data_IF_891637730558
#
_entry.id   IF_891637730558
#
_cell.length_a   1.000
_cell.length_b   1.000
_cell.length_c   1.000
_cell.angle_alpha   90.00
_cell.angle_beta   90.00
_cell.angle_gamma   90.00
#
_symmetry.space_group_name_H-M   'P 1'
#
loop_
_entity.id
_entity.type
_entity.pdbx_description
1 polymer ?
#
# COMPACT_ATOMS: atom_id res chain seq x y z
N UNK A 1 -19.16 8.56 30.64
CA UNK A 1 -18.43 7.36 29.53
C UNK A 1 -17.10 7.97 28.88
N UNK A 2 -16.07 7.73 30.27
CA UNK A 2 -14.43 8.08 29.31
C UNK A 2 -14.02 6.36 29.63
N UNK A 3 -13.58 6.26 28.32
CA UNK A 3 -13.47 5.07 28.21
C UNK A 3 -11.98 5.11 26.57
N UNK A 4 -11.70 5.96 26.21
CA UNK A 4 -11.10 6.30 25.00
C UNK A 4 -9.80 6.79 25.69
N UNK A 5 -9.10 7.64 26.64
CA UNK A 5 -8.18 8.30 27.08
C UNK A 5 -7.19 6.82 27.95
N UNK A 6 -7.93 5.55 28.00
CA UNK A 6 -7.30 4.52 28.76
C UNK A 6 -6.35 3.89 27.94
N UNK A 7 -7.11 3.52 26.62
CA UNK A 7 -6.19 2.82 25.69
C UNK A 7 -4.66 3.55 25.01
N UNK A 8 -4.88 4.56 24.66
CA UNK A 8 -3.49 5.50 24.01
C UNK A 8 -2.78 5.95 25.17
N UNK A 9 -3.05 5.46 26.26
CA UNK A 9 -2.31 5.65 27.74
C UNK A 9 -1.37 4.62 28.11
N UNK A 10 -2.19 2.95 27.69
CA UNK A 10 -1.60 1.92 27.87
C UNK A 10 -0.57 1.59 26.61
N UNK A 11 -0.88 2.04 25.03
CA UNK A 11 -0.24 2.35 24.14
C UNK A 11 0.84 2.45 24.63
N UNK A 12 1.33 3.90 24.86
CA UNK A 12 2.82 4.50 25.35
C UNK A 12 3.55 3.83 26.73
N UNK A 13 2.86 3.44 27.46
CA UNK A 13 2.94 2.79 28.57
C UNK A 13 3.83 1.61 28.02
N UNK A 14 3.55 0.59 27.29
CA UNK A 14 4.07 -0.63 26.32
C UNK A 14 5.21 0.02 25.55
N UNK A 15 5.33 0.74 24.81
CA UNK A 15 6.82 1.42 23.91
C UNK A 15 7.75 1.56 24.75
N UNK A 16 7.50 2.35 26.07
CA UNK A 16 8.36 2.73 26.90
C UNK A 16 8.91 1.80 27.42
N UNK A 17 8.15 0.87 28.10
CA UNK A 17 8.49 -0.60 29.04
C UNK A 17 9.40 -1.28 28.35
N UNK A 18 9.39 -1.17 26.90
CA UNK A 18 10.31 -2.33 25.85
C UNK A 18 11.77 -1.29 26.30
N UNK A 19 11.95 -0.22 25.95
CA UNK A 19 13.28 0.81 25.92
C UNK A 19 13.65 0.86 27.16
N UNK A 20 12.55 0.98 28.05
CA UNK A 20 13.51 0.66 29.64
C UNK A 20 13.79 -0.56 29.77
N UNK A 21 13.56 -2.23 29.78
CA UNK A 21 14.44 -3.14 29.56
C UNK A 21 15.35 -3.10 28.79
N UNK A 22 15.79 -2.53 27.42
CA UNK A 22 16.64 -2.57 26.52
C UNK A 22 17.76 -1.74 27.59
N UNK A 23 17.60 -0.70 28.33
CA UNK A 23 18.25 0.34 29.29
C UNK A 23 18.52 -0.68 30.32
N UNK A 24 17.91 -1.64 31.25
CA UNK A 24 18.32 -1.67 32.10
C UNK A 24 19.08 -3.48 31.64
N UNK A 25 18.74 -4.15 30.54
CA UNK A 25 19.65 -4.91 30.04
C UNK A 25 21.67 -4.39 29.52
N UNK A 26 21.16 -3.32 29.22
CA UNK A 26 22.71 -3.15 28.90
C UNK A 26 23.63 -2.19 30.25
N UNK A 27 22.76 -1.26 31.05
CA UNK A 27 23.22 -1.23 32.49
C UNK A 27 23.71 -2.57 33.37
N UNK A 28 23.23 -3.69 33.22
CA UNK A 28 23.63 -5.39 33.31
C UNK A 28 24.74 -5.44 32.96
N UNK A 29 24.99 -5.48 31.50
CA UNK A 29 26.12 -5.61 30.53
C UNK A 29 27.46 -4.97 31.27
N UNK A 30 27.16 -3.87 31.43
CA UNK A 30 28.49 -2.95 32.29
C UNK A 30 28.07 -3.36 32.86
N UNK A 31 27.98 -4.11 33.95
CA UNK A 31 28.33 -4.65 35.62
C UNK A 31 28.22 -4.01 36.46
N UNK A 32 26.78 -2.64 35.89
CA UNK A 32 26.64 -1.67 36.98
C UNK A 32 25.85 -2.57 38.43
N UNK A 33 25.04 -3.99 38.29
CA UNK A 33 24.28 -4.02 38.88
C UNK A 33 25.19 -4.77 40.54
N UNK A 34 26.69 -4.64 40.61
CA UNK A 34 27.63 -5.09 41.29
C UNK A 34 27.40 -3.69 42.44
N UNK A 35 27.06 -2.87 42.27
CA UNK A 35 27.44 -1.12 42.64
C UNK A 35 25.68 -0.92 43.16
N UNK A 36 24.86 -1.20 42.77
CA UNK A 36 23.13 -0.62 42.83
C UNK A 36 22.71 -1.59 42.03
N UNK A 37 21.70 -1.91 42.68
CA UNK A 37 20.37 -2.85 42.61
C UNK A 37 19.19 -2.37 41.27
N UNK A 38 19.67 -2.94 40.58
CA UNK A 38 18.83 -3.09 39.26
C UNK A 38 17.38 -3.27 39.25
N UNK A 39 16.70 -2.95 38.86
CA UNK A 39 15.25 -3.11 39.03
C UNK A 39 14.65 -4.73 38.53
N UNK A 40 14.33 -5.31 39.06
CA UNK A 40 13.53 -6.72 39.00
C UNK A 40 12.35 -6.91 38.38
N UNK A 41 11.79 -7.72 37.62
CA UNK A 41 10.61 -8.05 37.31
C UNK A 41 10.30 -9.37 37.90
N UNK A 42 9.34 -10.02 39.18
CA UNK A 42 8.93 -10.82 39.62
C UNK A 42 7.38 -10.73 38.92
N UNK A 43 7.12 -11.98 39.11
CA UNK A 43 5.47 -12.42 38.20
C UNK A 43 5.23 -13.26 39.42
N UNK A 44 4.18 -12.84 40.32
CA UNK A 44 3.43 -13.42 41.58
C UNK A 44 1.99 -13.37 40.62
N UNK A 45 0.55 -14.26 41.13
CA UNK A 45 0.05 -14.28 40.82
C UNK A 45 -0.92 -15.83 40.85
N UNK A 46 -2.14 -16.16 41.66
CA UNK A 46 -2.74 -17.53 41.63
C UNK A 46 -3.32 -18.64 40.09
N UNK A 47 -2.75 -18.24 38.80
CA UNK A 47 -3.17 -19.06 37.87
C UNK A 47 -2.40 -18.98 36.77
N UNK A 48 -1.60 -19.75 36.59
CA UNK A 48 -0.37 -20.55 35.90
C UNK A 48 -0.76 -19.89 34.53
N UNK A 49 -2.02 -19.87 33.83
CA UNK A 49 -2.15 -19.21 32.46
C UNK A 49 -1.93 -18.00 32.10
N UNK A 50 -1.70 -17.35 33.01
CA UNK A 50 -1.70 -15.53 32.86
C UNK A 50 -0.42 -15.47 33.23
N UNK A 51 0.42 -16.25 33.74
CA UNK A 51 2.01 -16.14 33.92
C UNK A 51 2.54 -16.81 32.78
N UNK A 52 1.93 -17.84 32.07
CA UNK A 52 2.79 -18.02 31.25
C UNK A 52 2.48 -16.99 30.10
N UNK A 53 1.73 -16.78 29.43
CA UNK A 53 1.16 -15.75 28.68
C UNK A 53 1.90 -14.56 28.78
N UNK A 54 1.68 -13.96 29.88
CA UNK A 54 3.05 -12.75 30.54
C UNK A 54 4.55 -13.03 29.90
N UNK A 55 4.76 -14.94 30.24
CA UNK A 55 6.19 -14.74 29.83
C UNK A 55 6.36 -15.07 28.58
N UNK A 56 5.22 -15.72 27.64
CA UNK A 56 5.24 -15.64 26.39
C UNK A 56 5.82 -14.43 25.89
N UNK A 57 4.87 -13.17 25.90
CA UNK A 57 5.14 -12.17 25.57
C UNK A 57 6.48 -11.31 26.40
N UNK A 58 7.03 -11.92 27.34
CA UNK A 58 8.47 -11.10 27.66
C UNK A 58 9.52 -11.43 26.95
N UNK A 59 9.67 -13.21 26.74
CA UNK A 59 10.58 -14.20 26.42
C UNK A 59 10.46 -13.96 24.91
N UNK A 60 9.38 -14.20 24.67
CA UNK A 60 9.31 -14.17 22.73
C UNK A 60 9.14 -15.93 22.82
N UNK A 61 9.10 -16.62 23.28
CA UNK A 61 8.33 -18.16 23.40
C UNK A 61 7.32 -18.52 23.19
N UNK A 62 6.74 -19.29 23.01
CA UNK A 62 5.44 -19.17 23.34
C UNK A 62 5.53 -20.90 23.77
N UNK A 63 4.65 -20.81 24.66
CA UNK A 63 4.53 -21.94 26.23
C UNK A 63 2.64 -22.75 25.31
N UNK A 64 2.54 -24.10 25.78
CA UNK A 64 1.36 -24.87 24.81
C UNK A 64 0.24 -24.13 25.96
N UNK A 65 -0.85 -24.12 25.49
CA UNK A 65 -1.61 -23.45 26.29
C UNK A 65 -2.14 -25.06 27.10
N UNK A 66 -2.95 -24.44 28.13
CA UNK A 66 -3.65 -25.64 29.21
C UNK A 66 -4.62 -26.45 28.34
N UNK A 67 -5.46 -25.93 27.31
CA UNK A 67 -6.33 -26.94 26.46
C UNK A 67 -5.80 -28.03 25.55
N UNK A 68 -4.22 -27.64 25.27
CA UNK A 68 -3.73 -28.57 24.42
C UNK A 68 -3.12 -29.70 25.16
N UNK A 69 -2.61 -29.31 26.82
CA UNK A 69 -1.98 -30.26 27.58
C UNK A 69 -3.18 -31.07 28.39
N UNK A 70 -4.43 -30.72 28.46
CA UNK A 70 -5.93 -31.35 29.01
C UNK A 70 -5.86 -31.82 27.80
N UNK A 71 -5.97 -32.01 26.34
CA UNK A 71 -6.39 -32.84 25.46
C UNK A 71 -5.57 -34.05 25.55
N UNK A 72 -3.92 -34.20 25.76
CA UNK A 72 -2.95 -35.05 25.62
C UNK A 72 -3.00 -35.49 26.63
N UNK A 73 -3.77 -35.29 28.11
CA UNK A 73 -3.67 -36.07 29.21
C UNK A 73 -3.98 -37.59 29.41
N UNK A 74 -4.39 -38.38 28.48
CA UNK A 74 -4.93 -39.36 28.48
C UNK A 74 -3.56 -40.17 27.58
N UNK A 75 -2.92 -39.57 26.54
CA UNK A 75 -1.70 -39.50 26.12
C UNK A 75 -1.00 -39.96 26.51
N UNK A 76 -0.24 -38.84 26.90
CA UNK A 76 0.50 -38.35 28.46
C UNK A 76 0.67 -39.67 29.39
N UNK A 77 -0.29 -40.57 30.12
CA UNK A 77 -0.24 -41.30 31.03
C UNK A 77 0.59 -42.54 29.84
N UNK A 78 0.45 -42.74 29.26
CA UNK A 78 0.63 -43.89 28.49
C UNK A 78 1.92 -43.54 27.60
N UNK A 79 2.48 -42.70 27.57
CA UNK A 79 3.74 -42.40 27.04
C UNK A 79 5.03 -43.30 27.78
N UNK A 80 5.73 -44.23 27.44
CA UNK A 80 6.90 -44.41 27.87
C UNK A 80 7.84 -43.72 27.44
N UNK A 81 9.26 -43.25 28.30
CA UNK A 81 10.29 -42.37 28.02
C UNK A 81 10.83 -42.41 26.47
N UNK A 82 11.21 -43.34 25.96
CA UNK A 82 11.42 -43.94 24.53
C UNK A 82 10.53 -43.32 23.48
N UNK A 83 8.78 -43.10 23.74
CA UNK A 83 8.09 -42.34 22.96
C UNK A 83 8.14 -41.16 22.52
N UNK A 84 8.34 -40.74 24.46
CA UNK A 84 8.55 -39.04 24.44
C UNK A 84 9.64 -38.36 23.28
N UNK A 85 10.71 -39.53 23.67
CA UNK A 85 11.80 -38.71 22.87
C UNK A 85 12.22 -38.75 21.24
N UNK A 86 10.99 -40.21 20.70
CA UNK A 86 10.42 -39.93 19.29
C UNK A 86 9.74 -38.79 18.90
N UNK A 87 8.68 -38.43 19.63
CA UNK A 87 7.77 -37.48 19.13
C UNK A 87 8.69 -35.96 19.52
N UNK A 88 9.35 -35.96 20.06
CA UNK A 88 10.57 -34.70 20.31
C UNK A 88 11.23 -34.56 18.71
N UNK A 89 11.61 -35.72 18.63
CA UNK A 89 12.55 -35.35 17.96
C UNK A 89 11.70 -35.62 16.43
N UNK A 90 11.00 -35.79 15.87
CA UNK A 90 10.41 -36.03 14.82
C UNK A 90 9.65 -35.02 14.68
N UNK A 91 9.20 -34.06 16.22
CA UNK A 91 8.96 -32.67 15.90
C UNK A 91 9.61 -31.49 15.52
N UNK A 92 10.83 -31.83 16.18
CA UNK A 92 12.17 -31.44 15.76
C UNK A 92 12.55 -31.06 14.56
N UNK A 93 12.91 -32.49 13.92
CA UNK A 93 13.07 -32.97 12.68
C UNK A 93 11.89 -32.22 11.61
N UNK A 94 10.58 -32.27 11.91
CA UNK A 94 9.59 -31.88 11.11
C UNK A 94 9.56 -30.14 11.22
N UNK A 95 9.97 -29.43 12.05
CA UNK A 95 10.35 -27.92 12.19
C UNK A 95 11.60 -27.29 11.37
N UNK A 96 12.63 -28.43 11.38
CA UNK A 96 13.81 -28.13 10.71
C UNK A 96 13.66 -28.16 9.14
N UNK A 97 12.86 -29.28 9.28
CA UNK A 97 12.26 -29.35 7.35
C UNK A 97 11.68 -28.23 6.82
N UNK A 98 10.59 -27.85 7.84
CA UNK A 98 9.58 -26.80 7.66
C UNK A 98 10.42 -25.55 7.84
N UNK A 99 11.43 -25.26 8.74
CA UNK A 99 11.99 -24.21 8.40
C UNK A 99 13.38 -23.99 6.79
N UNK A 100 13.90 -25.12 6.50
CA UNK A 100 14.20 -25.31 5.72
C UNK A 100 13.80 -25.13 4.14
N UNK A 101 12.19 -25.74 4.00
CA UNK A 101 11.14 -25.11 3.19
C UNK A 101 11.24 -23.76 2.89
N UNK A 102 11.15 -22.76 4.10
CA UNK A 102 10.29 -21.46 4.16
C UNK A 102 11.87 -20.68 3.95
N UNK A 103 13.34 -21.53 4.12
CA UNK A 103 14.22 -20.46 3.77
C UNK A 103 14.74 -20.58 2.01
N UNK A 104 14.38 -21.97 1.66
CA UNK A 104 14.27 -21.94 0.26
C UNK A 104 13.16 -21.59 -0.76
N UNK A 105 11.74 -21.55 -0.62
CA UNK A 105 10.70 -21.12 -0.98
C UNK A 105 10.98 -19.23 -0.79
N UNK A 106 11.02 -19.00 -2.72
CA UNK A 106 10.74 -17.49 -2.82
C UNK A 106 9.89 -16.75 -2.37
N UNK A 107 10.77 -15.83 -1.88
CA UNK A 107 9.48 -14.66 -1.03
C UNK A 107 8.67 -13.85 -1.64
N UNK A 108 7.21 -14.01 -1.50
CA UNK A 108 6.27 -13.38 -2.22
C UNK A 108 7.10 -11.36 -2.43
N UNK A 109 6.40 -10.84 -3.68
CA UNK A 109 6.61 -9.66 -3.76
C UNK A 109 5.28 -9.08 -3.63
N UNK A 110 4.93 -7.74 -2.92
CA UNK A 110 3.96 -6.99 -3.18
C UNK A 110 4.49 -5.66 -3.55
N UNK A 111 3.06 -5.85 -5.23
CA UNK A 111 3.19 -4.87 -6.08
C UNK A 111 2.36 -4.06 -5.20
N UNK A 112 2.76 -2.83 -5.22
CA UNK A 112 2.32 -1.32 -4.59
C UNK A 112 1.75 -0.64 -5.37
N UNK A 113 0.66 0.05 -5.33
CA UNK A 113 0.22 1.11 -6.56
C UNK A 113 0.35 2.60 -5.88
N UNK A 114 1.24 3.63 -5.66
CA UNK A 114 0.54 5.07 -4.58
C UNK A 114 -0.54 5.32 -5.08
N UNK A 115 -0.78 6.37 -4.27
CA UNK A 115 -2.44 7.58 -4.50
C UNK A 115 -1.88 8.54 -5.56
N UNK A 116 -2.60 8.60 -6.71
CA UNK A 116 -2.23 8.93 -8.25
C UNK A 116 -3.27 10.34 -8.54
N UNK A 117 -4.23 10.43 -8.19
CA UNK A 117 -4.62 11.07 -8.64
C UNK A 117 -5.56 10.87 -10.39
N UNK A 118 -5.88 11.96 -10.88
CA UNK A 118 -5.75 11.41 -12.54
C UNK A 118 -4.66 11.15 -13.03
N UNK A 119 -3.14 10.73 -12.22
CA UNK A 119 -2.28 10.12 -13.00
C UNK A 119 -2.80 8.81 -12.79
N UNK A 120 -3.83 8.05 -12.21
CA UNK A 120 -4.62 6.77 -12.25
C UNK A 120 -4.14 5.60 -13.76
N UNK A 121 -4.51 6.66 -14.69
CA UNK A 121 -4.29 5.48 -16.28
C UNK A 121 -3.07 5.25 -16.65
N UNK A 122 -2.18 6.26 -15.81
CA UNK A 122 -1.05 6.05 -16.48
C UNK A 122 -0.46 4.76 -15.68
N UNK A 123 -0.32 4.92 -13.93
CA UNK A 123 -0.29 3.24 -13.64
C UNK A 123 -1.05 2.14 -13.86
N UNK A 124 -2.50 2.53 -14.71
CA UNK A 124 -2.74 1.04 -15.44
C UNK A 124 -1.99 0.90 -16.55
N UNK A 125 -1.11 1.44 -17.71
CA UNK A 125 -0.41 1.47 -18.58
C UNK A 125 0.77 0.34 -17.61
N UNK A 126 1.35 1.12 -16.55
CA UNK A 126 2.72 0.17 -15.83
C UNK A 126 2.07 -0.89 -15.61
N UNK A 127 0.85 -1.24 -15.05
CA UNK A 127 0.25 -2.32 -14.60
C UNK A 127 0.25 -3.29 -15.73
N UNK A 128 -0.75 -3.03 -17.34
CA UNK A 128 -0.12 -3.49 -18.30
C UNK A 128 0.57 -4.24 -18.50
N UNK A 129 1.92 -3.62 -18.83
CA UNK A 129 3.44 -3.90 -18.82
C UNK A 129 3.48 -4.84 -18.35
N UNK A 130 3.30 -4.97 -16.51
CA UNK A 130 3.64 -6.11 -15.93
C UNK A 130 2.84 -7.49 -15.70
N UNK A 131 1.59 -7.06 -16.02
CA UNK A 131 0.91 -8.12 -16.81
C UNK A 131 1.13 -9.02 -17.90
N UNK A 132 1.49 -8.11 -18.27
CA UNK A 132 1.82 -9.07 -19.71
C UNK A 132 2.92 -9.53 -20.20
N UNK A 133 4.16 -8.68 -19.52
CA UNK A 133 5.42 -9.84 -18.84
C UNK A 133 6.03 -10.51 -18.17
N UNK A 134 5.51 -10.23 -16.96
CA UNK A 134 5.67 -10.90 -16.07
C UNK A 134 4.93 -12.21 -15.12
N UNK A 135 5.65 -13.31 -14.79
CA UNK A 135 4.56 -14.19 -13.74
C UNK A 135 4.32 -13.36 -12.32
N UNK A 136 3.06 -13.04 -12.01
CA UNK A 136 2.37 -12.04 -10.78
C UNK A 136 1.98 -13.71 -10.03
N UNK A 137 1.89 -14.77 -10.31
CA UNK A 137 1.43 -15.85 -9.22
C UNK A 137 1.76 -15.88 -7.46
N UNK A 138 3.24 -15.53 -7.66
CA UNK A 138 3.86 -15.02 -6.04
C UNK A 138 3.71 -13.86 -5.94
N UNK A 139 2.55 -12.85 -6.20
CA UNK A 139 3.03 -11.60 -6.44
C UNK A 139 1.90 -11.16 -5.14
N UNK A 140 1.45 -10.40 -4.26
CA UNK A 140 0.34 -9.59 -3.51
C UNK A 140 0.44 -8.40 -4.08
N UNK A 141 -0.85 -7.51 -4.05
CA UNK A 141 -1.07 -6.36 -4.53
C UNK A 141 -1.68 -5.66 -3.56
N UNK A 142 -1.27 -4.02 -3.68
CA UNK A 142 -1.79 -2.76 -2.35
C UNK A 142 -1.72 -1.59 -3.29
N UNK A 143 -2.78 -0.96 -3.26
CA UNK A 143 -2.82 0.35 -3.48
C UNK A 143 -4.01 1.22 -2.61
N UNK A 144 -3.09 2.82 -2.95
CA UNK A 144 -3.85 4.00 -2.49
C UNK A 144 -4.73 4.60 -4.01
N UNK A 145 -5.85 5.24 -3.64
CA UNK A 145 -7.06 6.14 -4.45
C UNK A 145 -6.52 5.14 -5.57
N UNK A 146 -6.39 6.40 -7.11
CA UNK A 146 -5.85 6.35 -7.79
C UNK A 146 -5.28 4.53 -8.26
N UNK A 147 -4.25 4.30 -7.47
CA UNK A 147 -3.06 2.89 -7.47
C UNK A 147 -4.43 1.72 -6.90
N UNK A 148 -5.51 2.13 -6.30
CA UNK A 148 -6.07 0.79 -5.85
C UNK A 148 -6.71 0.49 -6.96
N UNK A 149 -6.91 0.57 -8.08
CA UNK A 149 -7.34 0.56 -9.56
C UNK A 149 -6.56 -0.53 -10.08
N UNK A 150 -5.31 0.10 -10.38
CA UNK A 150 -4.42 -0.66 -11.05
C UNK A 150 -3.97 -2.32 -10.14
N UNK A 151 -4.27 -2.13 -8.56
CA UNK A 151 -3.54 -2.87 -7.46
C UNK A 151 -4.92 -4.25 -7.57
N UNK A 152 -5.85 -3.44 -8.01
CA UNK A 152 -7.31 -4.47 -8.22
C UNK A 152 -7.60 -5.49 -9.39
N UNK A 153 -7.00 -4.61 -10.43
CA UNK A 153 -6.95 -5.13 -11.83
C UNK A 153 -5.91 -5.94 -12.01
N UNK A 154 -4.65 -6.30 -11.64
CA UNK A 154 -3.69 -7.38 -11.11
C UNK A 154 -4.07 -8.44 -10.39
N UNK A 155 -5.08 -8.14 -9.37
CA UNK A 155 -5.47 -8.86 -8.46
C UNK A 155 -6.75 -9.50 -8.82
N UNK A 156 -7.01 -9.42 -9.24
CA UNK A 156 -8.71 -9.89 -9.75
C UNK A 156 -8.21 -10.80 -11.60
N UNK A 157 -6.91 -10.75 -11.88
CA UNK A 157 -6.36 -11.33 -13.19
C UNK A 157 -7.27 -10.54 -14.07
N UNK A 158 -7.72 -9.33 -14.42
CA UNK A 158 -8.63 -9.18 -15.02
C UNK A 158 -7.42 -8.19 -16.32
N UNK A 159 -7.39 -8.90 -17.66
CA UNK A 159 -6.63 -7.92 -18.65
C UNK A 159 -6.46 -6.66 -18.51
N UNK A 160 -5.75 -5.69 -18.14
CA UNK A 160 -5.32 -4.35 -18.30
C UNK A 160 -6.08 -3.60 -19.17
N UNK A 161 -5.63 -3.48 -20.19
CA UNK A 161 -5.95 -3.40 -21.96
C UNK A 161 -7.84 -3.29 -21.86
N UNK A 162 -7.97 -4.76 -21.41
CA UNK A 162 -9.49 -5.33 -21.67
C UNK A 162 -10.09 -3.82 -20.72
N UNK A 163 -10.04 -3.90 -19.29
CA UNK A 163 -10.07 -2.98 -18.59
C UNK A 163 -10.51 -1.70 -18.94
N UNK A 164 -9.40 -0.87 -19.71
CA UNK A 164 -8.92 0.51 -20.45
C UNK A 164 -10.11 1.00 -21.67
N UNK A 165 -10.16 -0.57 -22.22
CA UNK A 165 -11.18 -0.31 -23.05
C UNK A 165 -12.71 -0.04 -22.62
N UNK A 166 -13.02 -0.47 -21.81
CA UNK A 166 -14.63 -0.35 -20.71
C UNK A 166 -14.26 0.72 -20.23
N UNK A 167 -13.14 1.66 -19.66
CA UNK A 167 -13.03 2.86 -19.43
C UNK A 167 -13.65 3.67 -20.38
N UNK A 168 -13.03 3.42 -21.65
CA UNK A 168 -12.86 4.05 -23.10
C UNK A 168 -14.68 4.42 -23.02
N UNK A 169 -15.97 3.25 -23.55
CA UNK A 169 -16.98 3.60 -23.36
C UNK A 169 -17.91 3.87 -22.70
N UNK A 170 -17.28 3.43 -21.04
CA UNK A 170 -17.74 4.34 -19.81
C UNK A 170 -18.35 5.71 -20.02
N UNK A 171 -17.14 6.22 -20.34
CA UNK A 171 -16.67 7.66 -20.40
C UNK A 171 -17.30 8.22 -21.10
N UNK A 172 -17.47 7.69 -22.59
CA UNK A 172 -17.88 8.31 -23.51
C UNK A 172 -19.59 8.39 -23.69
N UNK A 173 -19.94 7.17 -22.80
CA UNK A 173 -21.99 7.13 -22.59
C UNK A 173 -22.29 8.22 -21.11
N UNK A 174 -21.31 8.59 -20.17
CA UNK A 174 -21.69 9.15 -19.09
C UNK A 174 -21.29 10.74 -19.32
N UNK A 175 -20.32 11.09 -20.51
CA UNK A 175 -20.29 12.13 -20.41
C UNK A 175 -20.35 12.55 -22.03
N UNK A 176 -21.48 13.03 -22.33
CA UNK A 176 -22.21 13.57 -23.26
C UNK A 176 -22.08 15.06 -23.68
N UNK A 177 -21.63 16.04 -23.39
CA UNK A 177 -20.97 17.24 -23.61
C UNK A 177 -19.71 17.32 -22.46
N UNK A 178 -18.56 17.61 -23.15
CA UNK A 178 -17.19 17.09 -22.65
C UNK A 178 -17.03 19.18 -22.18
N UNK A 179 -16.83 19.32 -20.66
CA UNK A 179 -16.26 20.83 -20.49
C UNK A 179 -14.91 20.49 -19.51
N UNK A 180 -14.28 21.87 -19.29
CA UNK A 180 -13.24 21.40 -18.44
C UNK A 180 -13.44 21.01 -16.80
N UNK A 181 -14.92 21.48 -16.20
CA UNK A 181 -14.66 20.94 -15.33
C UNK A 181 -15.92 19.43 -15.38
N UNK A 182 -16.29 19.27 -16.26
CA UNK A 182 -17.11 17.79 -16.38
C UNK A 182 -16.97 16.24 -15.53
N UNK A 183 -15.51 16.54 -15.57
CA UNK A 183 -15.22 15.55 -14.78
C UNK A 183 -15.55 15.64 -13.73
N UNK A 184 -15.80 16.84 -12.66
CA UNK A 184 -16.12 16.62 -11.20
C UNK A 184 -17.33 16.68 -10.63
N UNK A 185 -17.15 15.91 -9.95
CA UNK A 185 -18.30 14.90 -9.68
C UNK A 185 -18.95 13.71 -10.59
N UNK A 186 -18.42 13.40 -11.53
CA UNK A 186 -18.77 12.40 -12.82
C UNK A 186 -18.00 11.23 -12.52
N UNK A 187 -16.74 11.30 -12.78
CA UNK A 187 -15.50 10.66 -12.25
C UNK A 187 -15.97 8.86 -11.39
N UNK A 188 -16.58 9.31 -10.42
CA UNK A 188 -16.82 8.85 -9.25
C UNK A 188 -18.18 8.02 -9.95
N UNK A 189 -18.52 8.61 -10.32
CA UNK A 189 -19.60 7.61 -11.45
C UNK A 189 -19.19 6.40 -12.41
N UNK A 190 -18.20 7.54 -13.01
CA UNK A 190 -17.24 6.60 -14.36
C UNK A 190 -16.93 5.55 -13.71
N UNK A 191 -15.65 5.67 -13.24
CA UNK A 191 -14.96 4.56 -11.97
C UNK A 191 -16.21 3.56 -11.23
N UNK A 192 -17.24 3.53 -10.64
CA UNK A 192 -18.32 3.04 -10.50
C UNK A 192 -19.14 1.86 -11.49
N UNK A 193 -19.26 2.68 -12.04
CA UNK A 193 -20.27 1.89 -13.50
C UNK A 193 -19.07 1.27 -14.05
N UNK A 194 -17.76 1.59 -14.29
CA UNK A 194 -16.96 0.83 -15.11
C UNK A 194 -16.47 -0.16 -14.26
N UNK A 195 -16.17 -0.63 -12.82
CA UNK A 195 -16.44 -1.93 -11.94
C UNK A 195 -17.33 -2.55 -12.08
N UNK A 196 -18.41 -2.23 -12.51
CA UNK A 196 -20.06 -3.00 -12.38
C UNK A 196 -19.88 -3.49 -13.73
N UNK A 197 -20.13 -2.85 -14.75
CA UNK A 197 -19.84 -3.60 -16.16
C UNK A 197 -18.22 -4.47 -16.68
N UNK A 198 -17.15 -4.18 -15.84
CA UNK A 198 -16.13 -4.57 -16.28
C UNK A 198 -16.21 -6.48 -15.64
N UNK A 199 -16.80 -6.30 -14.41
CA UNK A 199 -16.90 -7.88 -13.52
C UNK A 199 -18.60 -7.99 -13.02
N UNK A 200 -19.27 -7.55 -14.13
CA UNK A 200 -20.70 -8.03 -14.06
C UNK A 200 -21.26 -9.52 -14.56
N UNK A 201 -20.45 -9.85 -14.73
CA UNK A 201 -20.70 -11.45 -14.71
C UNK A 201 -19.62 -12.65 -14.14
N UNK A 202 -18.72 -11.93 -13.67
CA UNK A 202 -18.35 -12.49 -12.42
C UNK A 202 -18.17 -12.72 -11.18
N UNK A 203 -19.21 -13.47 -10.60
CA UNK A 203 -19.80 -13.56 -9.04
C UNK A 203 -18.34 -13.70 -7.82
N UNK A 204 -17.55 -14.14 -8.08
CA UNK A 204 -16.55 -14.52 -7.24
C UNK A 204 -15.56 -13.61 -7.60
N UNK A 205 -15.29 -12.36 -8.34
CA UNK A 205 -14.37 -11.14 -8.31
C UNK A 205 -13.78 -10.67 -6.84
N UNK A 206 -14.76 -10.65 -5.63
CA UNK A 206 -14.26 -10.44 -4.42
C UNK A 206 -13.31 -11.05 -3.90
N UNK A 207 -13.67 -12.70 -3.91
CA UNK A 207 -12.82 -13.60 -3.26
C UNK A 207 -11.70 -13.62 -4.13
N UNK A 208 -11.51 -13.59 -5.53
CA UNK A 208 -10.56 -13.85 -5.79
C UNK A 208 -9.26 -12.83 -5.73
N UNK A 209 -9.41 -11.56 -5.72
CA UNK A 209 -9.05 -10.45 -5.03
C UNK A 209 -8.39 -10.57 -3.41
N UNK A 210 -9.33 -10.52 -2.89
CA UNK A 210 -8.88 -11.65 -1.52
C UNK A 210 -7.77 -12.63 -1.58
N UNK A 211 -8.13 -13.54 -2.07
CA UNK A 211 -7.26 -14.93 -2.58
C UNK A 211 -6.04 -14.20 -2.95
N UNK A 212 -5.86 -13.38 -4.08
CA UNK A 212 -4.86 -12.56 -4.44
C UNK A 212 -4.05 -11.46 -3.52
N UNK A 213 -4.60 -11.42 -2.32
CA UNK A 213 -3.76 -10.51 -1.11
C UNK A 213 -4.42 -9.09 -1.11
N UNK A 214 -4.76 -8.63 -2.04
CA UNK A 214 -5.39 -7.28 -2.48
C UNK A 214 -5.34 -6.25 -0.96
N UNK A 215 -4.49 -5.38 -0.92
CA UNK A 215 -4.76 -4.77 0.46
C UNK A 215 -5.24 -2.86 -0.52
N UNK A 216 -6.36 -2.50 -0.01
CA UNK A 216 -6.81 -1.02 -0.56
C UNK A 216 -6.86 -0.57 0.81
N UNK A 217 -5.78 0.83 0.93
CA UNK A 217 -5.20 1.78 1.68
C UNK A 217 -6.80 2.71 1.92
N UNK A 218 -7.40 3.05 2.96
CA UNK A 218 -8.33 3.80 3.34
C UNK A 218 -7.91 4.88 4.40
N UNK A 219 -8.74 6.13 4.34
CA UNK A 219 -8.43 6.49 5.63
C UNK A 219 -9.42 7.39 6.38
N UNK A 220 -10.05 6.54 7.52
CA UNK A 220 -10.99 6.71 8.33
C UNK A 220 -11.61 8.38 8.82
N UNK A 221 -12.95 8.83 8.36
CA UNK A 221 -13.48 10.14 9.06
C UNK A 221 -14.44 9.99 10.05
N UNK A 222 -14.17 11.29 10.84
CA UNK A 222 -13.05 12.25 11.01
C UNK A 222 -12.24 12.29 12.49
N UNK A 223 -11.93 10.48 12.26
CA UNK A 223 -10.86 10.31 13.54
C UNK A 223 -9.30 10.29 12.33
N UNK A 224 -9.37 10.41 11.11
CA UNK A 224 -7.98 10.67 10.23
C UNK A 224 -7.25 9.35 10.59
N UNK A 225 -8.36 8.36 10.73
CA UNK A 225 -7.12 7.00 11.03
C UNK A 225 -6.47 6.11 9.63
N UNK A 226 -5.95 5.68 9.40
CA UNK A 226 -5.27 4.69 8.71
C UNK A 226 -6.05 3.46 8.32
N UNK A 227 -6.76 2.96 8.02
CA UNK A 227 -7.17 1.28 7.76
C UNK A 227 -6.63 1.34 6.40
N UNK A 228 -6.83 -0.12 6.53
CA UNK A 228 -6.89 -1.21 4.90
C UNK A 228 -8.21 -1.99 4.69
N UNK A 229 -8.45 -2.22 3.85
CA UNK A 229 -9.47 -3.12 3.53
C UNK A 229 -8.89 -4.40 2.41
N UNK A 230 -8.99 -5.56 2.96
CA UNK A 230 -8.05 -6.77 2.58
C UNK A 230 -9.58 -8.16 1.92
N UNK A 231 -10.79 -7.72 2.74
CA UNK A 231 -10.97 -9.07 2.13
C UNK A 231 -12.76 -8.09 1.77
N UNK A 232 -13.87 -8.92 1.29
CA UNK A 232 -15.27 -8.23 0.70
C UNK A 232 -16.30 -9.13 0.58
N UNK A 233 -17.57 -8.60 0.76
CA UNK A 233 -18.65 -9.68 0.64
C UNK A 233 -18.88 -9.79 -0.62
N UNK A 234 -19.22 -8.65 -1.75
CA UNK A 234 -19.29 -8.84 -2.90
C UNK A 234 -18.52 -7.86 -4.04
N UNK A 235 -19.46 -7.52 -5.43
CA UNK A 235 -18.28 -6.55 -6.11
C UNK A 235 -19.38 -5.57 -5.60
N UNK A 236 -20.00 -4.83 -5.12
CA UNK A 236 -20.20 -3.92 -4.38
C UNK A 236 -19.53 -3.33 -2.97
N UNK A 237 -18.99 -3.98 -1.95
CA UNK A 237 -18.66 -3.72 -1.33
C UNK A 237 -16.74 -3.68 -1.45
N UNK A 238 -16.33 -4.26 -2.73
CA UNK A 238 -15.22 -4.01 -3.70
C UNK A 238 -15.10 -2.69 -4.02
N UNK A 239 -16.11 -2.77 -4.88
CA UNK A 239 -16.37 -0.63 -5.34
C UNK A 239 -16.23 0.05 -3.98
N UNK A 240 -17.37 0.17 -3.31
CA UNK A 240 -17.05 1.14 -2.49
C UNK A 240 -16.05 1.18 -1.30
N UNK A 241 -15.31 0.12 -1.71
CA UNK A 241 -13.75 0.01 -1.16
C UNK A 241 -12.88 1.30 -1.48
N UNK A 242 -12.87 0.74 -3.44
CA UNK A 242 -12.34 1.40 -3.92
C UNK A 242 -12.50 2.73 -3.98
N UNK A 243 -13.41 3.14 -4.82
CA UNK A 243 -14.36 4.47 -3.78
C UNK A 243 -13.68 4.94 -2.78
N UNK A 244 -13.99 4.48 -1.30
CA UNK A 244 -13.39 4.87 -0.46
C UNK A 244 -12.29 5.47 -0.53
N UNK A 245 -11.46 4.88 -1.06
CA UNK A 245 -10.00 5.04 -0.95
C UNK A 245 -9.46 6.43 -2.27
N UNK A 246 -10.12 6.24 -2.92
CA UNK A 246 -9.96 7.25 -4.02
C UNK A 246 -10.58 8.57 -3.70
N UNK A 247 -11.52 8.69 -2.89
CA UNK A 247 -12.65 9.88 -2.93
C UNK A 247 -11.58 11.38 -2.20
N UNK A 248 -11.22 11.78 -3.12
CA UNK A 248 -10.94 12.94 -2.96
C UNK A 248 -11.49 14.47 -2.39
N UNK A 249 -11.73 14.67 -1.17
CA UNK A 249 -13.04 15.51 -0.88
C UNK A 249 -13.52 16.54 -2.06
N UNK A 250 -14.67 16.56 -2.23
CA UNK A 250 -15.29 17.56 -3.28
C UNK A 250 -14.96 17.49 -4.52
N UNK A 251 -13.85 16.62 -4.76
CA UNK A 251 -13.50 16.27 -5.88
C UNK A 251 -13.76 15.73 -6.94
N UNK A 252 -14.32 14.27 -6.65
CA UNK A 252 -14.88 13.07 -7.27
C UNK A 252 -16.29 13.34 -7.09
N UNK A 253 -17.02 13.34 -6.03
CA UNK A 253 -18.50 13.31 -5.66
C UNK A 253 -19.09 14.61 -5.41
N UNK A 254 -18.74 15.47 -5.26
CA UNK A 254 -19.08 16.41 -4.40
C UNK A 254 -19.29 17.18 -2.71
N UNK A 255 -19.32 15.39 -2.57
CA UNK A 255 -19.37 15.34 -1.41
C UNK A 255 -17.86 15.21 -0.36
N UNK A 256 -17.60 15.77 1.02
CA UNK A 256 -16.59 15.63 1.73
C UNK A 256 -15.70 13.90 2.28
N UNK A 257 -17.09 13.16 2.44
CA UNK A 257 -16.16 11.68 2.32
C UNK A 257 -17.62 11.10 1.75
N UNK A 258 -17.38 9.83 1.51
CA UNK A 258 -18.66 8.31 1.29
C UNK A 258 -18.90 7.65 2.40
N UNK A 259 -19.83 7.20 2.64
CA UNK A 259 -20.06 5.69 3.43
C UNK A 259 -19.94 4.81 3.08
N UNK A 260 -19.29 4.06 4.17
CA UNK A 260 -18.72 2.57 3.66
C UNK A 260 -18.80 1.82 4.57
N UNK A 261 -19.54 0.43 4.45
CA UNK A 261 -19.67 -0.63 5.71
C UNK A 261 -19.65 0.47 7.22
N UNK A 262 -20.82 1.64 7.00
CA UNK A 262 -21.63 1.76 8.19
C UNK A 262 -20.10 2.69 8.69
N UNK A 263 -19.47 3.37 8.20
CA UNK A 263 -18.09 4.34 8.63
C UNK A 263 -18.36 5.81 7.47
N UNK A 264 -17.34 6.31 7.79
CA UNK A 264 -17.17 7.65 6.43
C UNK A 264 -15.87 7.21 5.86
N UNK A 265 -15.40 7.55 4.80
CA UNK A 265 -14.14 7.76 4.51
C UNK A 265 -14.15 8.63 3.47
N UNK A 266 -12.50 9.01 3.79
CA UNK A 266 -11.48 9.79 2.73
C UNK A 266 -10.79 8.87 2.03
N UNK A 267 -10.38 9.85 1.25
CA UNK A 267 -9.07 9.33 0.21
C UNK A 267 -8.00 8.76 1.01
N UNK A 268 -7.29 7.61 0.83
CA UNK A 268 -6.30 6.87 1.19
C UNK A 268 -4.92 8.17 1.57
N UNK A 269 -4.78 8.60 0.82
CA UNK A 269 -3.66 9.35 0.56
C UNK A 269 -3.29 9.90 1.88
N UNK A 270 -4.27 10.42 2.42
CA UNK A 270 -4.02 11.16 3.81
C UNK A 270 -3.53 10.94 4.50
N UNK A 271 -3.48 9.59 4.37
CA UNK A 271 -3.19 8.85 5.96
C UNK A 271 -1.58 7.37 5.41
N UNK A 272 -1.94 7.13 4.37
CA UNK A 272 -0.95 5.90 3.10
C UNK A 272 -1.11 6.35 2.01
N UNK A 273 -0.53 7.65 1.82
CA UNK A 273 0.27 8.27 -0.02
C UNK A 273 0.59 6.38 -0.73
N UNK A 274 1.58 5.51 -0.23
CA UNK A 274 2.15 4.64 -0.83
C UNK A 274 1.15 3.43 -0.93
N UNK A 275 -0.02 3.30 -0.03
CA UNK A 275 -0.99 2.44 -0.31
C UNK A 275 -0.07 1.26 0.70
N UNK A 276 1.42 1.35 0.86
CA UNK A 276 1.58 -0.19 1.28
C UNK A 276 1.81 0.20 3.04
N UNK A 277 2.56 -1.01 4.15
CA UNK A 277 2.89 -0.51 5.22
C UNK A 277 4.30 -0.65 5.24
N UNK A 278 5.26 0.77 5.02
CA UNK A 278 6.45 1.07 4.54
C UNK A 278 6.67 2.05 5.46
N UNK A 279 8.05 1.87 6.97
CA UNK A 279 8.14 2.96 7.74
C UNK A 279 9.17 4.16 7.34
N UNK A 280 9.94 3.59 6.06
CA UNK A 280 11.28 4.01 5.46
C UNK A 280 10.48 5.20 4.57
N UNK A 281 9.21 5.24 4.41
CA UNK A 281 8.60 6.34 3.18
C UNK A 281 7.53 6.71 4.07
N UNK A 282 7.98 8.37 3.85
CA UNK A 282 6.62 9.14 4.59
C UNK A 282 6.20 9.89 3.62
N UNK A 283 4.87 9.59 4.25
CA UNK A 283 3.43 9.77 3.81
C UNK A 283 3.46 11.59 3.58
N UNK A 284 3.63 12.17 4.74
CA UNK A 284 4.22 13.77 4.49
C UNK A 284 4.87 14.06 3.58
N UNK A 285 6.26 13.32 3.49
CA UNK A 285 6.74 13.88 2.70
C UNK A 285 6.25 13.64 1.03
N UNK A 286 5.70 12.67 0.41
CA UNK A 286 4.65 12.52 -0.38
C UNK A 286 3.77 14.10 -0.82
N UNK A 287 2.96 14.03 0.16
CA UNK A 287 1.93 14.93 -0.07
C UNK A 287 2.43 16.50 0.27
N UNK A 288 3.48 17.01 0.73
CA UNK A 288 4.46 17.82 0.81
C UNK A 288 4.78 18.20 -0.76
N UNK A 289 5.86 17.54 -1.52
CA UNK A 289 5.99 16.83 -2.46
C UNK A 289 5.44 17.62 -3.53
N UNK A 290 4.30 16.92 -3.63
CA UNK A 290 2.98 17.59 -4.66
C UNK A 290 2.51 18.68 -4.54
N UNK A 291 1.98 18.95 -3.09
CA UNK A 291 1.90 20.21 -2.75
C UNK A 291 2.76 21.43 -3.53
N UNK A 292 3.86 21.23 -2.97
CA UNK A 292 4.90 22.01 -3.68
C UNK A 292 4.47 21.79 -5.66
N UNK A 293 5.06 21.07 -5.56
CA UNK A 293 5.22 20.81 -7.36
C UNK A 293 3.78 21.16 -7.80
N UNK A 294 2.52 21.15 -6.94
CA UNK A 294 0.89 22.12 -8.15
C UNK A 294 1.49 22.99 -8.24
N UNK A 295 2.05 23.75 -6.40
CA UNK A 295 2.05 25.12 -6.82
C UNK A 295 3.08 25.47 -7.64
N UNK A 296 4.01 25.28 -8.16
CA UNK A 296 5.22 25.29 -8.68
C UNK A 296 4.51 25.08 -10.51
N UNK A 297 3.73 23.89 -10.68
CA UNK A 297 3.20 24.31 -12.04
C UNK A 297 1.89 24.99 -12.41
N UNK A 298 1.59 25.70 -11.13
CA UNK A 298 0.69 27.01 -11.07
C UNK A 298 1.43 28.26 -11.35
N UNK A 299 2.49 28.13 -10.87
CA UNK A 299 3.28 29.20 -11.17
C UNK A 299 3.94 29.70 -12.41
N UNK A 300 4.35 28.28 -13.17
CA UNK A 300 4.67 28.28 -14.43
C UNK A 300 4.00 28.58 -15.29
N UNK A 301 2.82 27.63 -15.17
CA UNK A 301 1.45 27.95 -16.80
C UNK A 301 0.80 29.82 -16.49
N UNK A 302 0.86 30.60 -15.42
CA UNK A 302 0.57 31.65 -15.04
C UNK A 302 1.80 32.58 -15.52
N UNK A 303 3.09 32.00 -15.38
CA UNK A 303 4.10 33.07 -15.53
C UNK A 303 4.16 33.21 -17.18
N UNK A 304 3.25 32.62 -18.09
CA UNK A 304 3.45 32.92 -19.61
C UNK A 304 2.28 33.61 -19.84
N UNK A 305 1.14 33.32 -19.47
CA UNK A 305 -0.03 34.32 -19.18
C UNK A 305 0.40 36.03 -18.78
N UNK A 306 0.69 35.71 -17.49
CA UNK A 306 1.14 37.05 -17.01
C UNK A 306 2.45 37.78 -17.66
N UNK A 307 3.55 37.11 -18.32
CA UNK A 307 4.49 37.23 -18.83
C UNK A 307 4.03 37.82 -20.48
N UNK A 308 2.74 37.43 -21.04
CA UNK A 308 1.48 38.07 -22.04
C UNK A 308 1.58 39.05 -22.07
N UNK A 309 0.72 39.60 -20.64
CA UNK A 309 -0.01 40.38 -20.37
C UNK A 309 0.80 41.68 -20.22
N UNK A 310 2.02 41.31 -19.65
CA UNK A 310 2.71 42.95 -18.96
C UNK A 310 4.00 43.09 -19.63
N UNK A 311 4.37 42.19 -20.73
CA UNK A 311 5.03 42.77 -22.32
C UNK A 311 4.78 41.89 -23.01
N UNK A 312 4.15 42.92 -24.13
CA UNK A 312 3.65 41.78 -25.63
C UNK A 312 4.60 41.64 -26.59
N UNK A 313 4.91 40.60 -27.10
CA UNK A 313 5.66 40.41 -27.85
C UNK A 313 7.16 39.16 -27.72
N UNK A 314 8.11 39.86 -27.96
CA UNK A 314 9.10 38.38 -28.01
C UNK A 314 9.74 39.09 -26.53
N UNK A 315 9.68 39.71 -26.04
CA UNK A 315 10.39 40.31 -25.01
C UNK A 315 9.90 39.60 -23.54
N UNK A 316 8.28 39.69 -23.81
CA UNK A 316 7.97 38.63 -22.71
C UNK A 316 7.57 37.13 -22.80
N UNK A 317 8.07 36.64 -23.96
CA UNK A 317 8.23 35.52 -24.32
C UNK A 317 9.69 34.99 -23.49
N UNK A 318 10.96 35.97 -23.00
CA UNK A 318 12.25 36.23 -22.97
C UNK A 318 11.96 36.07 -21.79
N UNK A 319 11.38 37.40 -21.24
CA UNK A 319 11.24 37.00 -19.51
C UNK A 319 10.44 35.41 -19.18
N UNK A 320 9.29 35.19 -19.53
CA UNK A 320 8.82 34.19 -19.06
C UNK A 320 9.85 33.01 -19.10
N UNK A 321 10.56 32.90 -20.16
CA UNK A 321 11.53 31.61 -20.36
C UNK A 321 12.48 31.88 -19.19
N UNK A 322 13.25 32.83 -18.84
CA UNK A 322 13.93 33.34 -17.76
C UNK A 322 13.37 33.07 -16.18
N UNK A 323 11.71 33.28 -15.67
CA UNK A 323 11.18 33.14 -15.04
C UNK A 323 10.91 31.28 -14.51
N UNK A 324 10.89 30.69 -15.80
CA UNK A 324 10.26 29.31 -16.12
C UNK A 324 11.97 28.41 -15.67
N UNK A 325 12.83 29.05 -16.43
CA UNK A 325 13.79 28.56 -16.05
C UNK A 325 14.88 28.46 -14.40
N UNK A 326 14.39 29.69 -14.07
CA UNK A 326 14.40 30.06 -12.59
C UNK A 326 13.79 28.88 -11.45
N UNK A 327 12.63 28.54 -11.84
CA UNK A 327 11.89 27.75 -10.59
C UNK A 327 12.61 26.46 -10.82
N UNK A 328 12.78 26.15 -9.58
CA UNK A 328 13.55 24.91 -8.90
C UNK A 328 12.79 23.53 -9.55
N UNK A 329 13.36 22.62 -10.37
CA UNK A 329 12.93 21.11 -10.55
C UNK A 329 13.21 20.07 -8.91
N UNK A 330 12.22 19.73 -8.38
CA UNK A 330 11.85 18.98 -7.30
C UNK A 330 11.91 17.47 -7.50
N UNK A 331 12.67 17.21 -6.98
CA UNK A 331 13.23 15.46 -6.68
C UNK A 331 12.15 14.97 -6.36
N UNK A 332 11.52 13.99 -6.36
CA UNK A 332 10.90 12.70 -5.53
C UNK A 332 11.95 12.62 -4.34
N UNK A 333 11.10 13.15 -3.07
CA UNK A 333 11.69 12.23 -1.36
C UNK A 333 12.60 10.53 -1.75
N UNK A 334 11.99 10.08 -2.57
CA UNK A 334 11.47 8.95 -2.10
C UNK A 334 11.70 7.61 -4.09
N UNK A 335 12.80 6.78 -3.81
CA UNK A 335 13.00 5.88 -4.85
C UNK A 335 12.11 5.68 -5.77
N UNK A 336 12.29 5.45 -7.20
CA UNK A 336 11.30 5.03 -8.53
C UNK A 336 10.93 3.71 -7.91
N UNK A 337 11.94 2.57 -7.67
CA UNK A 337 11.49 1.13 -7.14
C UNK A 337 11.90 1.51 -5.74
N UNK A 338 10.97 0.89 -4.43
CA UNK A 338 11.56 1.06 -3.40
C UNK A 338 11.83 0.04 -2.65
N UNK A 339 12.65 -0.82 -2.74
CA UNK A 339 13.06 -1.93 -2.33
C UNK A 339 12.97 -1.83 -0.47
N UNK A 340 12.19 -2.75 0.51
CA UNK A 340 11.96 -3.09 1.45
C UNK A 340 13.38 -3.48 1.82
N UNK A 341 14.23 -2.64 2.77
CA UNK A 341 15.88 -3.16 3.39
C UNK A 341 15.35 -4.75 3.84
N UNK A 342 16.33 -5.58 3.26
CA UNK A 342 16.13 -7.13 3.83
C UNK A 342 16.46 -7.41 5.47
N UNK A 343 16.15 -6.18 5.88
CA UNK A 343 17.17 -6.08 7.18
C UNK A 343 15.86 -5.92 8.58
N UNK A 344 14.99 -5.92 8.38
CA UNK A 344 13.34 -5.52 8.74
C UNK A 344 12.90 -7.14 8.84
N UNK A 345 12.27 -7.20 10.04
CA UNK A 345 10.90 -8.86 10.09
C UNK A 345 10.16 -9.31 9.48
N UNK A 346 10.52 -8.20 7.99
CA UNK A 346 9.26 -8.38 7.12
C UNK A 346 9.43 -9.78 6.12
N UNK A 347 8.75 -10.71 6.00
CA UNK A 347 8.65 -11.79 4.87
C UNK A 347 8.84 -11.54 3.86
N UNK A 348 7.80 -10.02 2.91
CA UNK A 348 7.66 -10.06 1.90
C UNK A 348 8.96 -9.21 1.32
N UNK A 349 8.80 -9.27 -0.26
CA UNK A 349 9.82 -8.06 -0.84
C UNK A 349 8.68 -6.54 -1.33
N UNK A 350 9.41 -5.73 -1.32
CA UNK A 350 8.05 -4.79 -1.76
C UNK A 350 8.54 -4.06 -3.25
N UNK A 351 7.47 -3.95 -4.34
CA UNK A 351 7.62 -3.38 -5.35
C UNK A 351 6.63 -1.66 -5.70
N UNK A 352 7.23 -0.50 -5.30
CA UNK A 352 6.03 0.65 -4.44
C UNK A 352 6.51 1.50 -6.30
N UNK A 353 5.48 1.16 -6.79
CA UNK A 353 5.18 1.65 -8.16
C UNK A 353 4.39 3.57 -7.98
N UNK A 354 5.18 4.32 -8.66
CA UNK A 354 4.41 5.85 -8.50
C UNK A 354 4.91 6.38 -9.65
N UNK A 355 4.20 7.12 -10.19
CA UNK A 355 3.90 7.95 -11.79
C UNK A 355 4.42 8.58 -12.13
N UNK A 356 4.69 9.65 -11.11
CA UNK A 356 6.13 10.40 -11.19
C UNK A 356 7.46 10.37 -11.06
N UNK A 357 7.97 8.69 -10.65
CA UNK A 357 9.04 8.72 -10.53
C UNK A 357 9.80 9.18 -12.26
N UNK A 358 9.52 8.07 -13.32
CA UNK A 358 10.02 8.18 -14.44
C UNK A 358 10.41 9.94 -15.17
N UNK A 359 9.35 10.63 -14.87
CA UNK A 359 9.11 11.50 -15.65
C UNK A 359 8.44 12.84 -14.78
N UNK A 360 8.69 12.78 -13.23
CA UNK A 360 8.59 14.00 -12.43
C UNK A 360 7.30 14.87 -12.95
N UNK A 361 6.47 14.43 -13.56
CA UNK A 361 4.79 15.16 -13.44
C UNK A 361 4.42 15.96 -12.32
N UNK A 362 4.03 16.74 -11.98
CA UNK A 362 2.81 17.33 -11.21
C UNK A 362 1.41 16.59 -11.02
N UNK A 363 1.13 16.11 -9.83
CA UNK A 363 -0.55 15.41 -9.59
C UNK A 363 -1.43 16.71 -10.34
N UNK A 364 -1.15 17.69 -10.36
CA UNK A 364 -1.86 18.65 -11.08
C UNK A 364 -1.83 18.95 -12.62
N UNK A 365 -0.64 18.10 -13.44
CA UNK A 365 -0.43 17.91 -15.03
C UNK A 365 -1.42 17.11 -15.48
N UNK A 366 -2.45 16.38 -14.38
CA UNK A 366 -3.24 15.26 -15.31
C UNK A 366 -4.12 15.75 -14.31
N UNK A 367 -5.13 16.78 -14.21
CA UNK A 367 -6.08 16.67 -13.50
C UNK A 367 -7.34 16.19 -14.18
N UNK A 368 -8.49 15.84 -13.43
CA UNK A 368 -10.03 15.11 -13.77
C UNK A 368 -10.16 15.59 -15.10
N UNK A 369 -9.23 15.53 -16.55
CA UNK A 369 -9.88 15.87 -17.87
C UNK A 369 -10.31 14.75 -18.02
N UNK A 370 -11.89 14.49 -19.06
CA UNK A 370 -12.17 13.39 -19.53
C UNK A 370 -11.79 13.51 -21.07
N UNK A 371 -10.82 13.97 -21.32
CA UNK A 371 -10.06 14.24 -22.88
C UNK A 371 -9.45 12.28 -22.72
N UNK A 372 -10.22 11.91 -23.64
CA UNK A 372 -9.84 10.20 -23.77
C UNK A 372 -8.52 9.90 -24.74
N UNK A 373 -8.23 11.38 -26.00
CA UNK A 373 -7.02 11.26 -26.42
C UNK A 373 -5.54 11.49 -25.04
N UNK A 374 -5.95 12.60 -24.45
CA UNK A 374 -5.31 12.42 -23.31
C UNK A 374 -4.49 11.56 -22.23
N UNK A 375 -6.08 10.91 -22.13
CA UNK A 375 -5.84 9.62 -21.57
C UNK A 375 -5.29 7.87 -22.29
N UNK A 376 -5.74 7.82 -23.58
CA UNK A 376 -5.06 7.12 -24.07
C UNK A 376 -3.28 7.29 -24.40
N UNK A 377 -3.16 8.49 -24.03
CA UNK A 377 -1.70 8.71 -24.30
C UNK A 377 -0.77 8.53 -23.11
N UNK A 378 -1.85 9.08 -21.74
CA UNK A 378 -1.01 8.59 -20.79
C UNK A 378 -1.40 7.12 -20.47
N UNK A 379 -2.22 6.55 -20.87
CA UNK A 379 -1.79 4.63 -20.82
C UNK A 379 -0.64 4.37 -21.71
N UNK A 380 -0.25 4.47 -22.85
CA UNK A 380 0.76 4.12 -23.69
C UNK A 380 2.24 4.66 -23.38
N UNK A 381 2.37 5.91 -22.13
CA UNK A 381 3.38 6.24 -21.95
C UNK A 381 3.37 5.57 -20.55
N UNK A 382 2.72 5.20 -19.80
CA UNK A 382 3.29 3.97 -18.62
C UNK A 382 3.42 3.14 -18.80
N UNK A 383 2.78 2.48 -20.33
CA UNK A 383 3.33 0.92 -20.67
C UNK A 383 4.62 1.13 -21.28
N UNK A 384 5.13 2.03 -22.11
CA UNK A 384 6.30 2.39 -22.95
C UNK A 384 7.42 3.00 -21.51
N UNK A 385 7.23 3.71 -20.44
CA UNK A 385 8.13 3.94 -19.00
C UNK A 385 8.32 2.54 -18.55
N UNK A 386 7.01 1.78 -18.72
CA UNK A 386 7.64 0.54 -18.06
C UNK A 386 8.59 -0.60 -18.91
N UNK A 387 8.26 -0.54 -19.67
CA UNK A 387 9.49 -1.37 -20.95
C UNK A 387 10.91 -0.35 -20.75
N UNK A 388 10.96 0.41 -20.61
CA UNK A 388 12.06 1.03 -20.61
C UNK A 388 13.17 0.71 -19.11
N UNK A 389 12.22 0.93 -18.33
CA UNK A 389 12.68 0.87 -16.84
C UNK A 389 12.42 -0.95 -16.11
N UNK A 390 12.55 -1.74 -17.79
CA UNK A 390 12.10 -3.44 -17.51
C UNK A 390 13.74 -4.15 -16.64
N UNK A 391 14.41 -3.96 -16.45
CA UNK A 391 15.90 -4.25 -15.63
C UNK A 391 15.32 -4.17 -14.20
N UNK A 392 14.68 -2.65 -13.44
CA UNK A 392 14.67 -2.10 -12.08
C UNK A 392 13.11 -3.48 -11.64
N UNK A 393 12.18 -3.99 -12.68
CA UNK A 393 11.00 -4.48 -12.25
C UNK A 393 11.67 -6.32 -12.44
N UNK A 394 12.66 -6.95 -13.20
CA UNK A 394 13.29 -7.83 -13.46
C UNK A 394 13.98 -8.27 -12.18
N UNK A 395 14.32 -7.36 -11.47
CA UNK A 395 15.28 -7.40 -9.92
C UNK A 395 14.61 -8.09 -9.04
N UNK A 396 12.82 -7.79 -9.14
CA UNK A 396 12.01 -8.74 -8.05
C UNK A 396 11.39 -9.56 -8.93
N UNK A 397 10.74 -9.20 -10.48
CA UNK A 397 9.61 -10.34 -10.38
C UNK A 397 10.19 -10.79 -11.77
N UNK A 398 9.54 -12.41 -11.78
CA UNK A 398 10.14 -13.13 -12.75
C UNK A 398 9.45 -12.84 -14.06
N UNK A 399 10.44 -13.34 -15.42
CA UNK A 399 9.58 -13.23 -16.90
C UNK A 399 8.54 -14.20 -16.95
N UNK A 400 7.74 -13.85 -17.78
CA UNK A 400 6.91 -14.77 -17.86
C UNK A 400 7.33 -16.04 -19.06
N UNK A 401 8.26 -15.36 -20.14
CA UNK A 401 9.13 -16.17 -20.98
C UNK A 401 10.44 -16.04 -20.62
N UNK A 402 10.99 -16.43 -19.69
CA UNK A 402 12.24 -16.22 -19.64
C UNK A 402 13.60 -16.42 -20.94
N UNK A 403 14.51 -15.89 -21.29
CA UNK A 403 14.99 -16.49 -22.17
C UNK A 403 16.11 -17.20 -21.93
N UNK A 404 15.71 -18.81 -22.82
CA UNK A 404 16.45 -20.00 -23.13
C UNK A 404 17.82 -19.88 -23.41
N UNK A 405 18.42 -20.10 -22.09
CA UNK A 405 19.55 -19.98 -21.49
C UNK A 405 20.33 -20.52 -22.79
N UNK A 406 20.92 -20.41 -23.32
CA UNK A 406 22.33 -21.10 -24.88
C UNK A 406 23.35 -21.80 -23.91
#
# INVERSE_FOLDING_TARGET
MPKTKQSAKRLFENVNAQAERKLVDKLREIGLDQYVELPQITVMGDTSSGKSLLLSAISGVSFPSYQFVAGMAHELNSLTDDKFERMMQDSEQKAESEQEQRQNSPRPVEIAFSASAGVFVYQMGVAAYIQDHFDLSNCQFSGCSGGSWAAALLASETPVRQAWSVIKETQAEVITSPKWYSGYGRYATIVKQTLHKLWRDDKDIHKRVEQRHLTIAVTRFPSMQAEKHTSWDSLDDLTGSIMASSLVPFALSGKPCITHRGQWYVDGAFTNFKGVNCEEYSTWADLSFHTAQTVLGYARSTSSTIAGYLLPGAWGKLVANKIFNSMPMLTSPHDTIAQSPSSSSDEVQRLIIKPWNWRSPSVSSFHLSVDLATHEQNFELGYEDARLHCEELEALLLRKNPPTAC
#
